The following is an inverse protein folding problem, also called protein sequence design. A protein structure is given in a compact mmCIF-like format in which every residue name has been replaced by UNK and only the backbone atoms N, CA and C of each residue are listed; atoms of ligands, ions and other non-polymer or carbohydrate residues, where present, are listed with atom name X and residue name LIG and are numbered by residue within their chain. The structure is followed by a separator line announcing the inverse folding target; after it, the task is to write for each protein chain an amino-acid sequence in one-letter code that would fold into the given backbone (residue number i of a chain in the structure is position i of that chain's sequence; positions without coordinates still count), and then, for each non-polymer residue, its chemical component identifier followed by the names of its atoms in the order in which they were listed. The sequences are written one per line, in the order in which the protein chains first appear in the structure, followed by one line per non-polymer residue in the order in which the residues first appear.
data_IF_513909092028
#
_entry.id   IF_513909092028
#
_cell.length_a   1.000
_cell.length_b   1.000
_cell.length_c   1.000
_cell.angle_alpha   90.00
_cell.angle_beta   90.00
_cell.angle_gamma   90.00
#
_symmetry.space_group_name_H-M   'P 1'
#
loop_
_entity.id
_entity.type
_entity.pdbx_description
1 polymer ?
#
# COMPACT_ATOMS: atom_id res chain seq x y z
N UNK A 1 19.66 -13.15 -2.10
CA UNK A 1 18.72 -12.57 -2.18
C UNK A 1 18.06 -11.81 -0.99
N UNK A 2 18.04 -13.21 0.14
CA UNK A 2 17.53 -13.23 1.44
C UNK A 2 17.82 -11.87 2.02
N UNK A 3 19.40 -11.72 2.78
CA UNK A 3 19.60 -10.76 2.99
C UNK A 3 19.64 -9.43 2.64
N UNK A 4 19.40 -9.21 1.58
CA UNK A 4 18.79 -7.90 1.33
C UNK A 4 17.28 -7.50 1.32
N UNK A 5 16.98 -8.21 0.80
CA UNK A 5 15.18 -8.08 0.88
C UNK A 5 14.90 -8.06 2.55
N UNK A 6 15.29 -9.08 3.64
CA UNK A 6 14.95 -8.65 4.32
C UNK A 6 15.70 -7.04 5.60
N UNK A 7 16.76 -6.57 4.95
CA UNK A 7 17.09 -5.05 5.06
C UNK A 7 16.71 -4.22 4.55
N UNK A 8 15.67 -4.29 2.98
CA UNK A 8 14.84 -3.05 2.77
C UNK A 8 13.83 -3.29 3.49
N UNK A 9 13.01 -4.47 3.75
CA UNK A 9 11.95 -4.83 4.86
C UNK A 9 11.92 -4.14 6.03
N UNK A 10 12.97 -4.58 7.08
CA UNK A 10 13.50 -3.88 8.67
C UNK A 10 13.30 -2.02 8.01
N UNK A 11 13.47 -1.59 6.68
CA UNK A 11 13.99 -0.20 6.52
C UNK A 11 12.46 0.16 6.09
N UNK A 12 11.54 -0.36 5.70
CA UNK A 12 9.85 -0.66 5.38
C UNK A 12 9.36 -0.25 6.52
N UNK A 13 9.80 -1.08 7.85
CA UNK A 13 9.23 -1.01 9.14
C UNK A 13 9.79 0.11 10.05
N UNK A 14 10.82 0.72 9.67
CA UNK A 14 11.53 1.92 10.58
C UNK A 14 10.64 2.94 9.94
N UNK A 15 10.44 2.93 8.70
CA UNK A 15 10.22 4.07 7.68
C UNK A 15 8.24 4.57 8.21
N UNK A 16 7.74 3.04 8.27
CA UNK A 16 6.33 3.09 8.44
C UNK A 16 5.79 3.09 10.26
N UNK A 17 6.83 3.08 10.56
CA UNK A 17 6.65 3.54 12.60
C UNK A 17 7.15 4.87 12.76
N UNK A 18 8.08 5.40 11.75
CA UNK A 18 8.48 7.16 12.27
C UNK A 18 7.41 7.71 11.20
N UNK A 19 6.67 7.14 10.12
CA UNK A 19 5.48 7.91 9.79
C UNK A 19 4.18 7.82 10.61
N UNK A 20 4.11 6.86 11.43
CA UNK A 20 3.15 6.58 12.24
C UNK A 20 3.09 7.22 13.12
N UNK A 21 4.11 7.88 14.10
CA UNK A 21 4.57 8.71 15.11
C UNK A 21 3.80 9.83 14.84
N UNK A 22 4.63 10.44 13.44
CA UNK A 22 4.47 11.84 12.92
C UNK A 22 3.17 12.30 12.62
N UNK A 23 2.47 11.07 11.97
CA UNK A 23 0.86 11.32 11.82
C UNK A 23 0.30 11.60 13.23
N UNK A 24 0.57 10.71 14.07
CA UNK A 24 -0.33 10.94 15.22
C UNK A 24 0.03 12.47 15.90
N UNK A 25 0.96 12.54 15.97
CA UNK A 25 1.78 13.83 16.44
C UNK A 25 1.00 15.11 15.98
N UNK A 26 0.78 14.80 14.08
CA UNK A 26 0.43 16.13 13.49
C UNK A 26 -1.66 16.02 13.80
N UNK A 27 -1.68 15.06 13.72
CA UNK A 27 -3.53 15.25 14.28
C UNK A 27 -3.74 15.31 15.47
N UNK A 28 -3.09 15.32 16.53
CA UNK A 28 -2.54 15.67 17.56
C UNK A 28 -3.12 17.64 17.84
N UNK A 29 -1.76 18.05 17.21
CA UNK A 29 -1.77 19.57 16.82
C UNK A 29 -2.79 20.07 15.84
N UNK A 30 -3.23 19.35 14.89
CA UNK A 30 -4.65 20.09 14.16
C UNK A 30 -5.68 19.57 14.92
N UNK A 31 -6.06 18.61 16.16
CA UNK A 31 -7.49 18.34 16.59
C UNK A 31 -7.55 19.89 18.17
N UNK A 32 -6.00 19.93 18.69
CA UNK A 32 -6.12 20.95 19.36
C UNK A 32 -5.85 22.53 19.24
N UNK A 33 -5.61 22.48 17.84
CA UNK A 33 -5.35 23.92 17.00
C UNK A 33 -3.69 24.25 17.64
N UNK A 34 -3.20 23.93 17.83
CA UNK A 34 -1.67 24.10 18.73
C UNK A 34 -0.73 23.67 17.23
N UNK A 35 0.29 24.84 17.36
CA UNK A 35 1.55 24.53 16.48
C UNK A 35 2.21 22.93 16.69
N UNK A 36 2.73 22.90 15.79
CA UNK A 36 3.24 21.08 15.73
C UNK A 36 4.60 21.42 16.53
N UNK A 37 5.00 22.36 16.67
CA UNK A 37 6.13 22.05 17.97
C UNK A 37 5.28 22.53 19.15
N UNK A 38 4.31 22.55 19.53
CA UNK A 38 3.35 22.61 20.65
C UNK A 38 2.35 21.39 21.50
N UNK A 39 2.55 20.67 20.15
CA UNK A 39 1.93 19.58 20.21
C UNK A 39 1.66 18.52 21.37
N UNK A 40 2.57 18.12 22.30
CA UNK A 40 3.03 17.06 23.41
C UNK A 40 1.77 17.13 24.31
N UNK A 41 1.10 17.99 24.58
CA UNK A 41 0.03 18.05 25.48
C UNK A 41 -1.36 17.46 25.06
N UNK A 42 -1.53 17.81 23.60
CA UNK A 42 -2.47 17.31 22.74
C UNK A 42 -2.22 15.89 22.78
N UNK A 43 -0.88 15.37 22.42
CA UNK A 43 -0.78 14.22 21.96
C UNK A 43 -0.83 13.55 23.56
N UNK A 44 -0.45 13.77 24.69
CA UNK A 44 -0.72 12.69 25.67
C UNK A 44 -2.40 12.71 25.88
N UNK A 45 -3.11 13.70 25.76
CA UNK A 45 -4.53 14.07 25.37
C UNK A 45 -5.38 13.07 24.52
N UNK A 46 -4.73 12.99 23.08
CA UNK A 46 -5.39 12.15 22.14
C UNK A 46 -4.98 10.56 22.99
N UNK A 47 -3.23 10.21 23.17
CA UNK A 47 -4.01 8.89 23.12
C UNK A 47 -4.86 8.19 24.57
N UNK A 48 -4.94 9.40 25.22
CA UNK A 48 -5.44 8.62 26.63
C UNK A 48 -7.09 8.91 26.70
N UNK A 49 -7.32 9.85 25.84
CA UNK A 49 -8.55 10.12 26.28
C UNK A 49 -9.79 10.00 24.91
N UNK A 50 -9.37 9.74 23.53
CA UNK A 50 -10.09 9.44 22.37
C UNK A 50 -10.00 7.69 21.92
N UNK A 51 -10.60 8.25 20.99
CA UNK A 51 -10.81 6.43 20.59
C UNK A 51 -9.71 6.32 19.22
N UNK A 52 -9.31 7.63 18.83
CA UNK A 52 -8.34 7.94 18.13
C UNK A 52 -6.63 7.40 18.58
N UNK A 53 -6.68 7.47 19.99
CA UNK A 53 -5.59 7.14 20.09
C UNK A 53 -5.65 5.77 20.87
N UNK A 54 -6.54 5.45 21.11
CA UNK A 54 -6.67 3.81 21.44
C UNK A 54 -6.63 2.91 20.04
N UNK A 55 -6.92 3.23 18.88
CA UNK A 55 -6.81 2.58 17.85
C UNK A 55 -5.38 2.51 17.06
N UNK A 56 -4.94 4.02 17.77
CA UNK A 56 -3.41 4.50 17.44
C UNK A 56 -2.44 3.44 18.24
N UNK A 57 -2.88 2.90 19.35
CA UNK A 57 -1.93 2.08 20.18
C UNK A 57 -1.89 0.77 19.72
N UNK A 58 -3.49 0.70 19.31
CA UNK A 58 -3.58 -1.03 18.65
C UNK A 58 -2.39 -1.06 17.77
N UNK A 59 -2.62 -0.39 16.63
CA UNK A 59 -2.32 -0.33 15.36
C UNK A 59 -0.26 -0.08 15.98
N UNK A 60 0.16 0.56 16.90
CA UNK A 60 1.38 0.84 16.95
C UNK A 60 1.55 -0.64 17.45
N UNK A 61 1.47 -1.54 18.20
CA UNK A 61 1.59 -2.59 19.06
C UNK A 61 1.35 -3.81 18.07
N UNK A 62 0.39 -3.68 17.30
CA UNK A 62 0.57 -4.97 15.84
C UNK A 62 2.00 -4.54 14.68
N UNK A 63 2.12 -2.93 14.54
CA UNK A 63 3.31 -2.68 13.89
C UNK A 63 4.63 -3.44 14.59
N UNK A 64 4.83 -2.91 15.77
CA UNK A 64 5.80 -3.85 16.80
C UNK A 64 5.83 -4.79 16.85
N UNK A 65 4.68 -5.73 16.78
CA UNK A 65 4.91 -7.27 16.81
C UNK A 65 5.46 -7.70 15.22
N UNK A 66 4.99 -7.14 14.01
CA UNK A 66 4.99 -7.63 12.85
C UNK A 66 6.59 -7.00 12.38
N UNK A 67 7.25 -5.63 12.88
CA UNK A 67 8.56 -5.23 12.96
C UNK A 67 9.74 -6.65 13.98
N UNK A 68 9.30 -6.70 14.70
CA UNK A 68 9.68 -7.68 15.59
C UNK A 68 9.96 -9.39 15.11
N UNK A 69 9.06 -9.81 14.67
CA UNK A 69 8.66 -10.97 13.66
C UNK A 69 9.14 -10.99 12.94
N UNK A 70 9.72 -9.42 11.77
CA UNK A 70 10.68 -9.65 10.75
C UNK A 70 11.69 -9.25 10.76
N UNK A 71 12.10 -9.26 11.93
CA UNK A 71 13.45 -8.73 12.10
C UNK A 71 14.44 -10.38 12.98
N UNK A 72 13.66 -11.26 13.33
CA UNK A 72 13.63 -12.83 13.33
C UNK A 72 14.50 -12.99 12.40
N UNK A 73 15.58 -13.37 12.10
CA UNK A 73 16.62 -13.72 10.51
C UNK A 73 15.26 -15.46 10.72
N UNK A 74 14.94 -15.90 9.39
CA UNK A 74 14.79 -17.24 9.22
C UNK A 74 15.78 -18.27 8.97
N UNK A 75 15.98 -18.51 10.49
CA UNK A 75 16.64 -19.68 10.57
C UNK A 75 15.63 -20.79 11.63
N UNK A 76 15.64 -21.92 11.19
CA UNK A 76 14.68 -22.94 12.19
C UNK A 76 13.28 -22.80 11.64
N UNK A 77 12.98 -21.92 11.27
CA UNK A 77 11.35 -21.89 10.92
C UNK A 77 10.86 -22.03 9.61
N UNK A 78 10.09 -22.86 9.08
CA UNK A 78 9.86 -22.55 7.55
C UNK A 78 8.65 -21.37 7.94
N UNK A 79 8.18 -21.62 6.55
CA UNK A 79 6.77 -20.32 6.79
C UNK A 79 5.96 -20.48 7.19
N UNK A 80 6.11 -21.21 8.40
CA UNK A 80 4.44 -21.15 9.27
C UNK A 80 4.33 -19.94 10.63
N UNK A 81 4.63 -20.25 11.96
CA UNK A 81 3.96 -19.48 12.77
C UNK A 81 4.26 -17.80 12.57
N UNK A 82 5.46 -17.53 12.66
CA UNK A 82 5.97 -16.14 12.70
C UNK A 82 5.25 -15.35 11.53
N UNK A 83 5.15 -15.70 10.32
CA UNK A 83 4.99 -15.05 9.51
C UNK A 83 3.50 -14.87 9.13
N UNK A 84 2.69 -16.28 9.94
CA UNK A 84 0.96 -15.73 9.78
C UNK A 84 1.38 -14.87 11.04
N UNK A 85 1.84 -14.62 12.12
CA UNK A 85 1.76 -13.61 13.33
C UNK A 85 1.95 -12.42 12.78
N UNK A 86 3.02 -12.37 11.66
CA UNK A 86 3.29 -10.71 10.88
C UNK A 86 1.95 -10.37 9.99
N UNK A 87 1.80 -11.51 8.97
CA UNK A 87 0.45 -11.04 8.23
C UNK A 87 -1.06 -10.26 9.06
N UNK A 88 -0.90 -11.33 10.25
CA UNK A 88 -2.31 -10.96 11.62
C UNK A 88 -2.04 -9.47 12.00
N UNK A 89 -0.60 -9.39 12.67
CA UNK A 89 -0.33 -7.74 12.89
C UNK A 89 0.02 -6.94 11.94
N UNK A 90 -0.20 -7.31 10.43
CA UNK A 90 -0.28 -5.89 9.55
C UNK A 90 -1.81 -5.81 9.24
N UNK A 91 -2.76 -7.07 9.22
CA UNK A 91 -4.01 -7.00 8.94
C UNK A 91 -4.16 -5.95 10.29
N UNK A 92 -4.33 -6.27 11.70
CA UNK A 92 -4.60 -5.63 12.58
C UNK A 92 -4.16 -4.24 12.39
N UNK A 93 -2.94 -3.66 11.97
CA UNK A 93 -2.56 -2.72 11.72
C UNK A 93 -3.33 -1.35 10.89
N UNK A 94 -3.78 -2.22 9.95
CA UNK A 94 -4.30 -1.96 8.65
C UNK A 94 -5.76 -1.56 9.05
N UNK A 95 -6.45 -2.46 9.94
CA UNK A 95 -7.71 -2.76 10.71
C UNK A 95 -7.25 -1.01 11.20
N UNK A 96 -6.80 -1.17 12.12
CA UNK A 96 -7.11 -0.11 13.24
C UNK A 96 -6.67 1.53 12.41
N UNK A 97 -6.47 1.38 11.48
CA UNK A 97 -6.71 2.88 10.42
C UNK A 97 -7.92 3.57 9.57
N UNK A 98 -8.52 2.08 9.69
CA UNK A 98 -10.20 1.92 9.04
C UNK A 98 -11.16 2.39 10.38
N UNK A 99 -10.79 1.93 11.34
CA UNK A 99 -11.78 2.51 12.60
C UNK A 99 -11.86 3.83 12.25
N UNK A 100 -10.67 4.35 12.50
CA UNK A 100 -10.42 5.45 12.71
C UNK A 100 -10.73 6.74 11.41
N UNK A 101 -11.03 6.33 10.49
CA UNK A 101 -11.52 6.21 8.96
C UNK A 101 -12.99 7.21 8.70
N UNK A 102 -12.80 7.84 7.71
CA UNK A 102 -14.48 8.53 7.68
C UNK A 102 -15.39 6.75 7.21
N UNK A 103 -14.64 5.70 7.25
CA UNK A 103 -15.94 4.62 7.39
C UNK A 103 -15.87 4.18 8.62
N UNK A 104 -15.18 4.41 9.69
CA UNK A 104 -15.39 4.38 11.05
C UNK A 104 -16.44 4.79 11.86
N UNK A 105 -17.05 5.94 10.96
CA UNK A 105 -18.21 7.20 11.55
C UNK A 105 -19.25 6.26 12.26
N UNK A 106 -19.90 5.48 11.82
CA UNK A 106 -20.90 4.56 12.15
C UNK A 106 -20.81 3.63 13.39
N UNK A 107 -19.12 3.12 13.20
CA UNK A 107 -18.97 2.19 14.64
C UNK A 107 -17.95 1.58 13.88
N UNK A 108 -16.81 0.84 14.47
CA UNK A 108 -15.95 0.06 14.26
C UNK A 108 -16.19 -1.26 13.48
N UNK A 109 -17.22 -1.84 14.01
CA UNK A 109 -17.58 -3.30 13.50
C UNK A 109 -18.42 -2.79 12.21
N UNK A 110 -18.34 -2.10 11.44
CA UNK A 110 -19.33 -1.74 10.26
C UNK A 110 -18.83 -2.53 9.10
N UNK A 111 -19.95 -2.97 7.92
CA UNK A 111 -19.53 -3.28 6.86
C UNK A 111 -19.05 -2.02 5.96
N UNK A 112 -18.51 -0.91 6.26
CA UNK A 112 -17.80 0.10 5.39
C UNK A 112 -16.16 0.32 5.96
N UNK A 113 -16.44 -0.26 7.27
CA UNK A 113 -15.38 -0.58 7.64
C UNK A 113 -14.40 -1.64 7.31
N UNK A 114 -14.98 -2.83 7.36
CA UNK A 114 -14.55 -3.87 6.64
C UNK A 114 -13.61 -4.03 4.94
N UNK A 115 -14.91 -3.30 4.61
CA UNK A 115 -14.97 -3.17 3.04
C UNK A 115 -13.31 -1.58 2.95
N UNK A 116 -13.39 -0.68 3.31
CA UNK A 116 -11.93 0.00 3.63
C UNK A 116 -10.67 -0.63 4.15
N UNK A 117 -11.14 -1.01 5.18
CA UNK A 117 -9.78 -2.30 5.97
C UNK A 117 -9.32 -2.90 4.36
N UNK A 118 -10.18 -3.74 3.70
CA UNK A 118 -9.78 -4.58 2.72
C UNK A 118 -9.23 -3.74 1.62
N UNK A 119 -9.95 -3.07 1.02
CA UNK A 119 -9.42 -1.35 0.19
C UNK A 119 -8.06 -1.21 0.68
N UNK A 120 -7.64 -0.93 1.77
CA UNK A 120 -5.92 -0.89 2.33
C UNK A 120 -5.52 -1.87 2.43
N UNK A 121 -5.70 -3.43 2.14
CA UNK A 121 -4.58 -4.33 2.15
C UNK A 121 -4.39 -4.70 1.18
N UNK A 122 -5.36 -4.42 0.22
CA UNK A 122 -5.16 -4.92 -1.52
C UNK A 122 -4.61 -3.67 -1.82
N UNK A 123 -4.13 -2.31 -1.80
CA UNK A 123 -3.73 -1.02 -2.21
C UNK A 123 -2.09 -1.62 -1.50
N UNK A 124 -1.97 -2.11 -0.07
CA UNK A 124 -0.66 -2.09 0.52
C UNK A 124 0.04 -3.63 -0.64
N UNK A 125 -0.78 -4.53 -0.96
CA UNK A 125 -0.24 -5.37 -1.71
C UNK A 125 0.26 -5.15 -2.98
N UNK A 126 -0.65 -4.08 -3.60
CA UNK A 126 0.05 -3.45 -4.96
C UNK A 126 0.42 -2.89 -4.98
N UNK A 127 1.10 -1.87 -4.17
CA UNK A 127 2.26 -1.12 -4.20
C UNK A 127 3.21 -1.69 -3.23
N UNK A 128 3.32 -2.47 -2.66
CA UNK A 128 4.82 -3.35 -2.36
C UNK A 128 4.62 -4.29 -3.17
N UNK A 129 4.33 -4.73 -4.47
CA UNK A 129 4.63 -5.74 -5.27
C UNK A 129 5.35 -4.55 -6.87
N UNK A 130 4.98 -3.78 -6.76
CA UNK A 130 5.87 -2.66 -7.68
C UNK A 130 7.10 -1.97 -7.01
N UNK A 131 7.04 -1.99 -5.60
CA UNK A 131 8.31 -1.85 -4.79
C UNK A 131 9.23 -2.85 -5.11
N UNK A 132 8.63 -3.91 -4.64
CA UNK A 132 9.60 -5.19 -5.02
C UNK A 132 10.06 -5.47 -6.29
N UNK A 133 9.04 -5.43 -7.23
CA UNK A 133 9.80 -5.47 -8.53
C UNK A 133 10.35 -4.51 -9.13
N UNK A 134 10.57 -3.26 -8.84
CA UNK A 134 11.48 -2.49 -8.82
C UNK A 134 12.78 -2.92 -8.04
N UNK A 135 13.20 -3.09 -7.02
CA UNK A 135 14.64 -3.36 -6.17
C UNK A 135 15.67 -4.71 -6.66
N UNK A 136 14.43 -5.30 -7.54
CA UNK A 136 14.46 -6.87 -7.79
C UNK A 136 15.35 -6.40 -9.47
N UNK A 137 14.74 -5.39 -10.10
CA UNK A 137 15.10 -5.47 -11.55
C UNK A 137 16.61 -4.24 -11.69
N UNK A 138 16.43 -3.37 -10.62
CA UNK A 138 17.30 -2.09 -10.96
C UNK A 138 18.54 -2.57 -10.26
N UNK A 139 18.67 -3.90 -9.49
CA UNK A 139 20.22 -3.72 -9.30
C UNK A 139 20.67 -5.06 -9.52
N UNK A 140 20.65 -6.01 -10.55
CA UNK A 140 20.53 -6.56 -11.33
C UNK A 140 21.71 -6.79 -12.23
N UNK A 141 23.40 -7.31 -11.50
CA UNK A 141 24.30 -7.44 -13.02
C UNK A 141 24.22 -8.82 -12.64
N UNK A 142 23.92 -9.63 -14.36
CA UNK A 142 23.99 -11.47 -13.69
C UNK A 142 25.30 -11.97 -13.35
N UNK A 143 25.26 -12.53 -12.04
CA UNK A 143 26.15 -13.72 -11.50
C UNK A 143 25.70 -14.77 -12.68
N UNK A 144 26.80 -15.50 -13.12
CA UNK A 144 26.68 -16.78 -14.16
C UNK A 144 26.25 -17.47 -13.30
N UNK A 145 25.49 -18.57 -13.60
CA UNK A 145 24.89 -19.97 -13.05
C UNK A 145 24.37 -20.91 -11.99
N UNK A 146 22.48 -19.90 -11.84
CA UNK A 146 22.03 -20.43 -11.28
C UNK A 146 20.72 -20.17 -11.69
N UNK A 147 20.32 -21.28 -12.69
CA UNK A 147 19.03 -21.21 -13.38
C UNK A 147 18.00 -22.49 -13.08
N UNK A 148 16.88 -22.18 -12.19
CA UNK A 148 15.49 -22.64 -11.96
C UNK A 148 14.73 -22.48 -12.31
N UNK A 149 14.43 -22.33 -14.17
CA UNK A 149 13.46 -22.06 -14.82
C UNK A 149 12.21 -22.05 -14.80
N UNK A 150 11.73 -23.10 -13.73
CA UNK A 150 10.66 -23.66 -12.89
C UNK A 150 10.10 -22.97 -12.11
N UNK A 151 11.27 -22.17 -11.14
CA UNK A 151 11.28 -20.85 -10.02
C UNK A 151 10.49 -19.88 -10.87
N UNK A 152 11.10 -19.29 -11.87
CA UNK A 152 10.80 -18.17 -12.34
C UNK A 152 9.48 -18.38 -12.89
N UNK A 153 9.17 -19.28 -13.51
CA UNK A 153 8.00 -19.33 -13.89
C UNK A 153 6.99 -19.21 -12.97
N UNK A 154 7.07 -20.23 -11.92
CA UNK A 154 5.98 -19.83 -10.53
C UNK A 154 6.29 -18.81 -9.77
N UNK A 155 7.29 -17.57 -9.69
CA UNK A 155 7.28 -16.42 -8.80
C UNK A 155 6.00 -15.50 -10.36
N UNK A 156 6.57 -15.45 -11.44
CA UNK A 156 6.05 -14.48 -12.31
C UNK A 156 4.46 -15.24 -12.57
N UNK A 157 3.89 -16.59 -12.01
CA UNK A 157 2.20 -16.74 -12.21
C UNK A 157 2.10 -16.08 -11.16
N UNK A 158 2.63 -16.56 -9.55
CA UNK A 158 2.19 -15.84 -8.03
C UNK A 158 1.77 -14.36 -8.29
N UNK A 159 3.14 -14.07 -8.43
CA UNK A 159 2.94 -12.74 -8.46
C UNK A 159 1.44 -11.61 -9.80
N UNK A 160 0.60 -12.50 -10.59
CA UNK A 160 0.31 -12.08 -11.59
C UNK A 160 -1.13 -12.51 -11.45
N UNK A 161 -1.41 -13.48 -10.16
CA UNK A 161 -2.63 -13.66 -9.58
C UNK A 161 -2.67 -12.84 -8.36
N UNK A 162 -1.68 -12.31 -8.04
CA UNK A 162 -1.95 -11.46 -6.86
C UNK A 162 -2.50 -10.22 -6.91
N UNK A 163 -1.52 -9.42 -8.55
CA UNK A 163 -1.99 -8.41 -8.83
C UNK A 163 -2.90 -8.41 -9.25
N UNK A 164 -3.75 -9.14 -10.18
CA UNK A 164 -5.10 -8.83 -10.89
C UNK A 164 -6.09 -9.17 -9.82
N UNK A 165 -5.77 -10.13 -8.64
CA UNK A 165 -6.84 -10.03 -7.33
C UNK A 165 -6.86 -8.81 -6.36
N UNK A 166 -5.68 -8.16 -6.34
CA UNK A 166 -5.70 -6.88 -5.62
C UNK A 166 -6.03 -5.74 -6.60
N UNK A 167 -5.86 -5.51 -8.04
CA UNK A 167 -6.49 -4.66 -8.33
C UNK A 167 -8.15 -4.69 -8.60
N UNK A 168 -8.51 -5.80 -9.00
CA UNK A 168 -10.15 -6.13 -9.34
C UNK A 168 -10.71 -5.70 -7.78
N UNK A 169 -9.90 -6.34 -6.85
CA UNK A 169 -10.70 -5.86 -5.37
C UNK A 169 -10.55 -4.21 -5.28
N UNK A 170 -9.62 -3.73 -5.11
CA UNK A 170 -9.23 -2.16 -5.32
C UNK A 170 -10.64 -1.61 -5.93
N UNK A 171 -11.17 -2.10 -7.60
CA UNK A 171 -11.92 -1.41 -8.09
C UNK A 171 -13.03 -1.94 -7.21
N UNK A 172 -13.34 -2.90 -6.45
CA UNK A 172 -14.87 -3.24 -6.32
C UNK A 172 -15.15 -2.60 -5.06
N UNK A 173 -13.93 -2.43 -4.23
CA UNK A 173 -14.20 -2.03 -2.76
C UNK A 173 -14.20 -0.34 -2.93
N UNK A 174 -13.24 0.20 -3.87
CA UNK A 174 -13.25 1.44 -4.12
C UNK A 174 -14.79 1.79 -4.67
N UNK A 175 -14.97 1.28 -5.70
CA UNK A 175 -16.73 1.46 -5.96
C UNK A 175 -17.82 1.13 -5.01
N UNK A 176 -17.45 0.62 -3.84
CA UNK A 176 -18.34 0.29 -3.05
C UNK A 176 -18.34 1.63 -1.75
N UNK A 177 -16.98 2.07 -1.10
CA UNK A 177 -17.29 3.38 -0.48
C UNK A 177 -17.14 4.33 -1.63
N UNK A 178 -17.11 4.88 -3.10
CA UNK A 178 -17.60 5.86 -3.92
C UNK A 178 -19.05 5.51 -3.54
N UNK A 179 -20.03 4.67 -3.69
CA UNK A 179 -21.01 4.53 -4.14
C UNK A 179 -21.81 5.18 -2.25
N UNK A 180 -20.91 4.83 -1.47
CA UNK A 180 -21.55 5.06 0.00
C UNK A 180 -21.12 6.37 0.50
N UNK A 181 -20.16 7.32 -0.56
CA UNK A 181 -19.90 8.45 -0.44
C UNK A 181 -20.86 9.40 -1.26
N UNK A 182 -20.51 9.47 -2.13
CA UNK A 182 -22.10 10.08 -3.30
C UNK A 182 -23.39 9.98 -3.28
N UNK A 183 -23.85 8.60 -3.04
CA UNK A 183 -25.12 8.16 -2.47
C UNK A 183 -25.96 7.72 -4.01
N UNK A 184 -25.82 8.78 -5.05
CA UNK A 184 -26.44 8.47 -6.26
C UNK A 184 -25.55 8.59 -7.43
N UNK A 185 -25.54 8.30 -8.55
CA UNK A 185 -24.42 8.31 -9.59
C UNK A 185 -24.40 9.49 -10.03
N UNK A 186 -25.54 10.64 -10.33
CA UNK A 186 -26.16 11.88 -10.83
C UNK A 186 -25.12 12.94 -10.03
N UNK A 187 -24.99 12.68 -8.32
CA UNK A 187 -24.36 13.44 -7.35
C UNK A 187 -22.45 12.91 -7.39
N UNK A 188 -22.18 12.40 -8.76
CA UNK A 188 -20.46 12.19 -9.03
C UNK A 188 -20.33 13.49 -9.97
N UNK A 189 -21.54 14.22 -10.72
CA UNK A 189 -20.74 15.26 -11.54
C UNK A 189 -21.50 16.59 -11.16
N UNK A 190 -20.89 17.66 -11.01
CA UNK A 190 -20.76 19.14 -11.01
C UNK A 190 -20.47 19.51 -9.37
N UNK A 191 -19.50 18.88 -8.59
CA UNK A 191 -19.29 19.07 -7.26
C UNK A 191 -17.78 18.68 -7.30
N UNK A 192 -16.80 19.12 -6.11
CA UNK A 192 -15.46 19.06 -5.62
C UNK A 192 -15.39 17.63 -5.46
N UNK A 193 -16.01 17.07 -4.61
CA UNK A 193 -16.16 15.82 -4.09
C UNK A 193 -15.82 14.35 -5.22
N UNK A 194 -16.87 14.77 -6.69
CA UNK A 194 -16.65 14.09 -7.52
C UNK A 194 -15.93 14.04 -8.41
N UNK A 195 -15.42 15.59 -8.59
CA UNK A 195 -14.65 15.83 -9.44
C UNK A 195 -12.77 14.72 -9.27
N UNK A 196 -12.90 14.94 -7.91
CA UNK A 196 -11.84 14.73 -7.46
C UNK A 196 -11.38 12.74 -7.46
N UNK A 197 -12.93 12.36 -6.89
CA UNK A 197 -13.24 10.96 -7.41
C UNK A 197 -12.41 10.01 -8.58
N UNK A 198 -13.50 11.19 -9.70
CA UNK A 198 -13.02 11.01 -10.86
C UNK A 198 -11.18 11.15 -11.55
N UNK A 199 -10.59 12.36 -10.65
CA UNK A 199 -9.49 12.00 -10.72
C UNK A 199 -8.59 11.30 -10.70
N UNK A 200 -8.93 10.62 -9.53
CA UNK A 200 -8.33 9.03 -8.83
C UNK A 200 -8.33 8.10 -9.15
N UNK A 201 -10.06 7.94 -9.51
CA UNK A 201 -10.11 6.50 -10.97
C UNK A 201 -9.39 6.74 -12.05
N UNK A 202 -9.07 8.14 -12.76
CA UNK A 202 -8.44 8.12 -14.07
C UNK A 202 -6.76 7.55 -13.79
N UNK A 203 -6.28 7.86 -12.45
CA UNK A 203 -4.75 7.65 -11.94
C UNK A 203 -4.83 6.13 -11.66
N UNK A 204 -5.71 5.95 -10.87
CA UNK A 204 -5.88 4.28 -10.65
C UNK A 204 -5.70 3.39 -12.05
N UNK A 205 -6.53 3.77 -13.19
CA UNK A 205 -6.34 3.24 -14.34
C UNK A 205 -5.23 3.77 -14.75
N UNK A 206 -4.35 4.87 -15.16
CA UNK A 206 -2.89 5.12 -15.60
C UNK A 206 -2.16 4.04 -14.82
N UNK A 207 -2.31 4.16 -13.58
CA UNK A 207 -1.57 3.09 -12.68
C UNK A 207 -1.15 1.79 -13.05
N UNK A 208 -2.20 1.18 -13.44
CA UNK A 208 -3.03 -0.43 -13.54
C UNK A 208 -2.05 -0.45 -14.84
N UNK A 209 -2.52 0.54 -16.11
CA UNK A 209 -2.49 0.71 -17.43
C UNK A 209 -0.83 0.34 -17.66
N UNK A 210 0.23 1.08 -16.77
CA UNK A 210 1.46 1.26 -16.86
C UNK A 210 2.01 0.01 -16.13
N UNK A 211 1.44 -0.40 -14.81
CA UNK A 211 2.31 -1.67 -14.13
C UNK A 211 1.41 -2.93 -15.10
N UNK A 212 0.37 -2.86 -15.27
CA UNK A 212 0.17 -4.14 -16.38
C UNK A 212 1.12 -4.30 -17.28
N UNK A 213 1.40 -2.93 -17.97
CA UNK A 213 2.28 -3.27 -19.45
C UNK A 213 3.98 -3.53 -18.72
N UNK A 214 4.34 -3.37 -18.00
CA UNK A 214 5.80 -3.00 -17.47
C UNK A 214 5.64 -4.71 -16.84
N UNK A 215 4.34 -4.94 -16.29
CA UNK A 215 4.29 -6.62 -15.88
C UNK A 215 4.00 -7.74 -16.92
N UNK A 216 3.18 -7.61 -18.09
CA UNK A 216 3.05 -8.55 -18.97
C UNK A 216 3.83 -8.24 -20.00
N UNK A 217 4.04 -7.22 -20.26
CA UNK A 217 5.16 -7.11 -21.64
C UNK A 217 7.26 -6.80 -21.60
N UNK A 218 7.11 -6.20 -20.41
CA UNK A 218 8.76 -5.51 -20.37
C UNK A 218 9.02 -6.87 -19.06
N UNK A 219 8.87 -7.21 -17.76
CA UNK A 219 8.99 -8.58 -16.83
C UNK A 219 9.57 -9.38 -17.15
N UNK A 220 8.59 -9.65 -18.50
CA UNK A 220 8.91 -11.57 -18.96
C UNK A 220 9.82 -11.25 -20.06
N UNK A 221 9.94 -10.17 -21.04
CA UNK A 221 11.02 -10.18 -21.92
C UNK A 221 12.20 -10.06 -20.37
N UNK A 222 12.29 -9.13 -19.43
CA UNK A 222 13.54 -9.07 -18.74
C UNK A 222 14.17 -10.24 -18.32
N UNK A 223 13.12 -10.86 -17.44
CA UNK A 223 13.71 -12.12 -16.86
C UNK A 223 13.94 -13.09 -18.03
N UNK A 224 13.18 -13.51 -19.20
CA UNK A 224 14.03 -14.07 -20.09
C UNK A 224 15.15 -14.03 -20.76
N UNK A 225 15.88 -13.21 -20.65
CA UNK A 225 16.57 -12.28 -20.46
C UNK A 225 18.11 -12.77 -19.58
N UNK A 226 17.37 -12.47 -18.27
CA UNK A 226 18.49 -12.97 -16.89
C UNK A 226 18.36 -14.81 -17.04
N UNK A 227 17.97 -15.06 -17.73
CA UNK A 227 17.48 -16.83 -17.53
C UNK A 227 18.32 -17.18 -18.97
N UNK A 228 18.87 -16.36 -19.61
CA UNK A 228 19.57 -16.95 -21.10
C UNK A 228 18.81 -16.88 -22.35
N UNK A 229 17.89 -16.56 -22.19
CA UNK A 229 16.69 -17.80 -22.95
C UNK A 229 16.75 -16.32 -24.72
N UNK A 230 17.07 -15.31 -24.41
CA UNK A 230 16.97 -13.93 -25.53
C UNK A 230 18.42 -13.25 -25.84
N UNK A 231 18.87 -12.70 -26.55
CA UNK A 231 20.12 -12.50 -26.82
C UNK A 231 19.77 -10.76 -25.95
N UNK A 232 20.77 -10.23 -25.72
CA UNK A 232 20.73 -9.13 -24.97
C UNK A 232 20.53 -7.70 -25.67
N UNK A 233 19.55 -7.06 -25.92
CA UNK A 233 18.94 -5.91 -26.53
C UNK A 233 19.64 -4.55 -25.71
N UNK A 234 20.33 -3.54 -26.41
CA UNK A 234 20.43 -2.30 -25.55
C UNK A 234 19.54 -1.90 -24.90
N UNK A 235 19.29 -1.60 -23.50
CA UNK A 235 18.76 0.28 -23.01
C UNK A 235 17.02 -0.78 -22.45
N UNK A 236 17.05 -1.79 -22.59
CA UNK A 236 15.42 -2.77 -21.66
C UNK A 236 15.72 -2.17 -20.60
N UNK A 237 16.54 -2.58 -19.75
CA UNK A 237 16.81 -2.40 -18.79
C UNK A 237 16.56 -0.76 -17.79
N UNK A 238 16.80 -0.02 -18.86
CA UNK A 238 16.79 1.74 -18.80
C UNK A 238 14.92 1.81 -19.43
N UNK A 239 14.56 1.41 -20.55
CA UNK A 239 13.45 1.10 -20.49
C UNK A 239 12.04 0.72 -19.71
N UNK A 240 12.93 0.12 -18.59
CA UNK A 240 11.71 -1.08 -17.16
C UNK A 240 12.05 0.30 -16.51
N UNK A 241 13.16 0.59 -15.95
CA UNK A 241 13.56 1.38 -14.94
C UNK A 241 12.82 3.40 -15.47
N UNK A 242 12.74 3.88 -16.70
CA UNK A 242 11.84 4.69 -16.50
C UNK A 242 10.30 4.36 -16.46
N UNK A 243 9.82 3.53 -16.78
CA UNK A 243 8.32 2.80 -16.66
C UNK A 243 8.03 2.69 -15.15
N UNK A 244 9.07 2.12 -14.45
CA UNK A 244 9.08 1.86 -12.54
C UNK A 244 8.56 3.30 -12.34
N UNK A 245 9.39 4.39 -12.62
CA UNK A 245 9.55 5.37 -12.17
C UNK A 245 8.68 6.45 -12.34
N UNK A 246 8.40 6.35 -13.62
CA UNK A 246 6.73 7.02 -13.63
C UNK A 246 5.29 6.50 -13.41
N UNK A 247 5.50 5.03 -13.06
CA UNK A 247 4.33 4.07 -12.15
C UNK A 247 4.90 4.63 -10.85
N UNK A 248 5.91 4.63 -10.02
CA UNK A 248 5.90 5.17 -9.01
C UNK A 248 5.08 6.49 -8.34
N UNK A 249 5.32 7.39 -9.68
CA UNK A 249 5.26 8.80 -9.39
C UNK A 249 3.72 8.84 -9.80
N UNK A 250 2.90 8.17 -10.62
CA UNK A 250 1.30 8.03 -10.76
C UNK A 250 0.50 7.70 -9.57
N UNK A 251 1.54 6.33 -8.69
CA UNK A 251 1.30 5.88 -7.28
C UNK A 251 0.89 7.09 -6.43
N UNK A 252 2.12 7.73 -6.57
CA UNK A 252 2.28 8.85 -5.43
C UNK A 252 1.18 9.93 -5.58
N UNK A 253 0.96 10.32 -6.77
CA UNK A 253 -0.16 10.91 -7.30
C UNK A 253 -1.74 10.56 -6.79
N UNK A 254 -1.84 9.46 -7.17
CA UNK A 254 -3.04 8.25 -6.58
C UNK A 254 -2.77 8.75 -4.98
N UNK A 255 -2.03 8.21 -4.23
CA UNK A 255 -1.87 8.76 -2.75
C UNK A 255 -2.10 9.89 -2.44
N UNK A 256 -1.94 11.31 -3.06
CA UNK A 256 -2.47 12.27 -3.01
C UNK A 256 -3.38 12.94 -3.18
N UNK A 257 -3.77 12.26 -4.46
CA UNK A 257 -5.42 12.11 -4.53
C UNK A 257 -6.31 11.89 -3.48
N UNK A 258 -5.85 10.30 -2.90
CA UNK A 258 -6.90 10.46 -2.03
C UNK A 258 -6.82 10.57 -0.75
N UNK A 259 -5.28 11.23 -0.53
CA UNK A 259 -5.47 12.16 0.97
C UNK A 259 -6.16 13.30 0.33
N UNK A 260 -6.27 14.24 0.07
CA UNK A 260 -7.33 15.51 -0.74
C UNK A 260 -8.78 15.04 -0.53
N UNK A 261 -9.04 13.77 -1.30
CA UNK A 261 -10.60 13.17 -1.49
C UNK A 261 -10.90 13.00 -0.31
N UNK A 262 -10.05 12.51 0.79
CA UNK A 262 -10.32 12.02 2.28
C UNK A 262 -10.31 13.44 3.32
N UNK A 263 -9.80 14.32 2.85
CA UNK A 263 -9.94 15.50 3.27
C UNK A 263 -11.16 16.52 3.14
N UNK A 264 -11.91 16.12 2.06
CA UNK A 264 -13.06 16.79 1.44
C UNK A 264 -14.28 16.54 1.80
N UNK A 265 -15.10 17.16 2.50
CA UNK A 265 -16.62 16.15 3.06
C UNK A 265 -17.23 15.42 1.76
N UNK A 266 -17.97 14.95 2.10
CA UNK A 266 -18.71 14.17 1.00
C UNK A 266 -20.13 15.07 0.89
N UNK A 267 -20.63 14.97 -0.78
CA UNK A 267 -21.84 15.69 -0.93
C UNK A 267 -23.04 15.40 0.05
N UNK A 268 -23.48 16.22 1.02
CA UNK A 268 -24.48 16.51 1.79
C UNK A 268 -26.00 15.85 0.86
N UNK A 269 -26.56 14.44 1.12
CA UNK A 269 -27.94 14.23 0.74
C UNK A 269 -28.90 15.27 0.51
N UNK A 270 -29.01 15.69 -0.09
CA UNK A 270 -30.49 16.58 -0.12
C UNK A 270 -31.61 16.15 0.24
#
# INVERSE_FOLDING_TARGET
MVPRLHRAMLACFATATVSYIAVLWLEAASMAEVPVAEAFPAVQSVITATHYGYAWMLGAAALIVAWVTAAVRPGALGLGPASVLRLAALGLFLYSRSIVSHAGAAGDFTWAVAVDWVHLVLISVWVGEVIVAGLITLRREPAPGQENRIECARYIEALSTSATVALVGIFVTGALSAWRGVGSPDQVFGNPYGTMLLIKVGLVLCAAALGGMNRFVVMPALLARLCGTRAPEPGATRRFALVLQVEAIILLAVIVAAAILSSTPPPTAS
#
